data_IF_733005234397
#
_entry.id   IF_733005234397
#
_cell.length_a   1.000
_cell.length_b   1.000
_cell.length_c   1.000
_cell.angle_alpha   90.00
_cell.angle_beta   90.00
_cell.angle_gamma   90.00
#
_symmetry.space_group_name_H-M   'P 1'
#
loop_
_entity.id
_entity.type
_entity.pdbx_description
1 polymer ?
#
# COMPACT_ATOMS: atom_id res chain seq x y z
N UNK A 1 6.94 -32.07 2.20
CA UNK A 1 7.55 -30.65 1.87
C UNK A 1 7.95 -29.34 2.25
N UNK A 2 9.02 -29.27 3.27
CA UNK A 2 8.84 -27.47 3.82
C UNK A 2 9.74 -27.15 2.77
N UNK A 3 8.89 -26.04 2.32
CA UNK A 3 9.72 -24.90 1.35
C UNK A 3 9.01 -23.56 2.20
N UNK A 4 10.03 -22.65 3.58
CA UNK A 4 10.70 -21.51 3.22
C UNK A 4 9.07 -20.53 3.58
N UNK A 5 8.73 -20.47 5.25
CA UNK A 5 8.80 -19.08 5.31
C UNK A 5 10.02 -18.05 5.67
N UNK A 6 9.65 -16.66 5.29
CA UNK A 6 10.49 -15.62 5.44
C UNK A 6 12.02 -15.43 5.03
N UNK A 7 12.42 -14.42 4.97
CA UNK A 7 12.01 -13.04 5.29
C UNK A 7 11.73 -11.38 4.70
N UNK A 8 10.94 -10.56 4.97
CA UNK A 8 11.33 -9.43 5.30
C UNK A 8 11.06 -8.52 3.82
N UNK A 9 9.99 -8.09 3.81
CA UNK A 9 10.53 -6.60 3.27
C UNK A 9 10.95 -5.71 4.58
N UNK A 10 12.51 -5.17 4.35
CA UNK A 10 12.66 -4.96 5.50
C UNK A 10 11.95 -2.91 5.39
N UNK A 11 11.23 -2.93 6.29
CA UNK A 11 11.16 -1.37 6.87
C UNK A 11 12.46 -1.06 7.90
N UNK A 12 12.99 -0.41 6.70
CA UNK A 12 14.25 0.46 7.28
C UNK A 12 14.04 1.12 8.32
N UNK A 13 14.76 1.15 9.39
CA UNK A 13 14.60 2.32 10.33
C UNK A 13 15.46 3.93 9.85
N UNK A 14 14.44 4.34 9.15
CA UNK A 14 15.21 6.18 8.66
C UNK A 14 14.74 6.60 7.27
N UNK A 15 14.03 5.87 6.70
CA UNK A 15 13.69 6.83 5.16
C UNK A 15 12.29 7.59 5.37
N UNK A 16 12.37 8.58 5.67
CA UNK A 16 10.90 9.50 5.23
C UNK A 16 9.17 8.73 5.22
N UNK A 17 8.54 9.08 5.88
CA UNK A 17 7.20 8.82 5.76
C UNK A 17 6.58 8.77 4.53
N UNK A 18 6.50 7.29 4.44
CA UNK A 18 6.30 6.48 3.22
C UNK A 18 5.02 7.51 2.59
N UNK A 19 4.85 7.87 1.44
CA UNK A 19 3.75 9.18 1.10
C UNK A 19 2.28 8.17 0.43
N UNK A 20 2.84 6.58 0.79
CA UNK A 20 1.45 5.90 0.73
C UNK A 20 1.64 4.33 1.71
N UNK A 21 0.71 4.06 2.50
CA UNK A 21 0.38 3.30 3.38
C UNK A 21 -0.36 2.59 3.22
N UNK A 22 -0.71 0.96 3.82
CA UNK A 22 -1.64 0.27 3.47
C UNK A 22 -2.65 -0.30 4.78
N UNK A 23 -3.88 0.73 4.49
CA UNK A 23 -4.68 1.24 5.87
C UNK A 23 -5.86 -0.58 5.84
N UNK A 24 -5.76 -1.70 4.25
CA UNK A 24 -6.78 -2.75 5.03
C UNK A 24 -5.82 -3.47 4.23
N UNK A 25 -5.85 -4.91 4.55
CA UNK A 25 -4.98 -6.43 3.76
C UNK A 25 -5.49 -6.33 2.26
N UNK A 26 -4.80 -6.23 1.46
CA UNK A 26 -4.82 -6.89 0.13
C UNK A 26 -3.90 -7.53 -0.83
N UNK A 27 -4.13 -8.36 -1.62
CA UNK A 27 -3.49 -9.34 -2.36
C UNK A 27 -2.64 -8.53 -3.72
N UNK A 28 -1.55 -8.66 -3.81
CA UNK A 28 -0.93 -8.51 -4.95
C UNK A 28 -1.91 -8.88 -6.78
N UNK A 29 -1.82 -7.77 -7.24
CA UNK A 29 -2.27 -8.72 -8.72
C UNK A 29 -1.16 -9.14 -9.74
N UNK A 30 0.03 -9.01 -9.01
CA UNK A 30 0.69 -10.11 -9.79
C UNK A 30 1.34 -11.05 -9.31
N UNK A 31 0.77 -11.20 -7.66
CA UNK A 31 1.38 -12.60 -7.07
C UNK A 31 -0.11 -11.92 -5.90
N UNK A 32 -0.48 -13.18 -6.02
CA UNK A 32 -1.62 -13.81 -5.82
C UNK A 32 -1.27 -14.39 -3.76
N UNK A 33 -0.21 -14.71 -3.50
CA UNK A 33 0.54 -15.01 -2.40
C UNK A 33 0.99 -13.89 -1.48
N UNK A 34 1.19 -12.59 -1.91
CA UNK A 34 1.51 -11.47 -1.59
C UNK A 34 0.49 -10.87 -1.13
N UNK A 35 0.60 -11.10 0.53
CA UNK A 35 -0.73 -9.94 1.09
C UNK A 35 0.20 -8.74 1.74
N UNK A 36 -0.08 -7.64 1.26
CA UNK A 36 0.22 -6.31 1.66
C UNK A 36 -0.99 -6.14 3.11
N UNK A 37 -0.13 -6.26 4.58
CA UNK A 37 -1.05 -5.54 5.73
C UNK A 37 -0.92 -4.13 5.88
N UNK A 38 -1.86 -3.82 6.81
CA UNK A 38 -2.15 -2.99 6.99
C UNK A 38 -0.41 -2.12 8.03
N UNK A 39 -0.47 -1.02 7.44
CA UNK A 39 1.41 -0.39 7.68
C UNK A 39 2.25 -0.71 6.93
N UNK A 40 2.06 -1.49 5.87
CA UNK A 40 2.96 -2.08 4.79
C UNK A 40 3.55 -0.54 3.74
N UNK A 41 4.46 -0.57 3.39
CA UNK A 41 5.01 0.43 2.47
C UNK A 41 4.56 -0.47 0.91
N UNK A 42 3.53 0.93 0.58
CA UNK A 42 3.68 0.66 -1.12
C UNK A 42 3.75 1.71 -2.22
N UNK A 43 4.74 2.82 -1.53
CA UNK A 43 5.19 3.62 -1.50
C UNK A 43 5.51 3.24 -2.95
N UNK A 44 6.33 2.34 -3.84
CA UNK A 44 7.10 1.50 -4.67
C UNK A 44 6.11 1.39 -5.74
N UNK A 45 4.53 1.21 -5.86
CA UNK A 45 3.67 1.04 -7.00
C UNK A 45 3.43 2.01 -7.65
N UNK A 46 3.31 1.80 -9.06
CA UNK A 46 2.92 3.02 -9.80
C UNK A 46 1.58 4.03 -9.43
N UNK A 47 1.27 5.08 -9.97
CA UNK A 47 0.54 5.86 -9.45
C UNK A 47 -0.88 5.58 -9.47
N UNK A 48 -1.20 4.81 -10.69
CA UNK A 48 -2.55 4.34 -11.52
C UNK A 48 -2.98 3.48 -10.51
N UNK A 49 -1.83 2.21 -9.76
CA UNK A 49 -2.37 1.37 -9.10
C UNK A 49 -2.79 2.55 -8.14
N UNK A 50 -1.93 2.97 -7.75
CA UNK A 50 -2.03 3.79 -5.95
C UNK A 50 -3.32 4.63 -5.52
N UNK A 51 -3.54 5.20 -6.71
CA UNK A 51 -4.83 5.93 -6.79
C UNK A 51 -6.29 5.28 -6.79
N UNK A 52 -6.27 3.94 -7.78
CA UNK A 52 -6.96 2.58 -7.26
C UNK A 52 -7.19 1.88 -6.17
N UNK A 53 -6.22 2.46 -5.20
CA UNK A 53 -5.98 1.38 -4.01
C UNK A 53 -6.59 2.55 -2.87
N UNK A 54 -6.56 3.99 -3.18
CA UNK A 54 -6.80 5.28 -2.33
C UNK A 54 -8.07 5.10 -2.55
N UNK A 55 -8.96 5.06 -4.09
CA UNK A 55 -10.01 5.04 -3.79
C UNK A 55 -11.04 3.84 -3.73
N UNK A 56 -10.57 2.79 -3.05
CA UNK A 56 -10.92 1.88 -2.32
C UNK A 56 -10.83 2.04 -1.20
N UNK A 57 -10.06 2.54 -0.43
CA UNK A 57 -9.77 2.73 0.84
C UNK A 57 -8.99 1.57 1.69
N UNK A 58 -7.80 0.98 0.24
CA UNK A 58 -7.24 -0.25 0.84
C UNK A 58 -5.85 0.43 1.05
N UNK A 59 -5.42 1.67 0.90
CA UNK A 59 -4.15 2.28 1.08
C UNK A 59 -4.74 3.79 1.49
N UNK A 60 -3.38 4.78 2.05
CA UNK A 60 -3.77 6.05 2.32
C UNK A 60 -2.36 6.79 1.52
N UNK A 61 -2.80 7.66 1.10
CA UNK A 61 -1.80 8.71 0.35
C UNK A 61 -1.54 9.86 1.00
N UNK A 62 -0.73 10.50 1.20
CA UNK A 62 -0.30 12.08 1.42
C UNK A 62 -1.32 12.68 0.60
N UNK A 63 -2.25 13.37 1.07
CA UNK A 63 -2.83 14.12 -0.06
C UNK A 63 -2.16 14.96 -0.66
N UNK A 64 -1.58 14.98 -2.14
CA UNK A 64 -1.25 16.04 -2.85
C UNK A 64 -2.72 16.67 -2.90
N UNK A 65 -3.43 17.42 -2.59
CA UNK A 65 -4.22 18.20 -2.99
C UNK A 65 -5.28 17.52 -4.13
N UNK A 66 -5.88 16.80 -4.50
CA UNK A 66 -7.42 16.97 -5.24
C UNK A 66 -8.67 16.18 -4.49
N UNK A 67 -9.28 17.06 -4.50
CA UNK A 67 -10.94 17.05 -4.85
C UNK A 67 -11.28 16.11 -3.68
N UNK A 68 -12.34 16.68 -2.51
CA UNK A 68 -13.80 17.76 -2.71
C UNK A 68 -14.53 16.92 -2.67
N UNK A 69 -14.84 15.83 -1.65
CA UNK A 69 -16.25 15.50 -1.31
C UNK A 69 -17.08 16.36 -0.97
N UNK A 70 -17.79 16.95 -1.99
CA UNK A 70 -18.89 17.88 -2.05
C UNK A 70 -19.65 17.65 -2.91
N UNK A 71 -20.54 16.38 -2.59
CA UNK A 71 -22.02 16.08 -3.24
C UNK A 71 -22.87 16.18 -2.24
N UNK A 72 -23.39 17.50 -2.02
CA UNK A 72 -24.65 17.58 -1.24
C UNK A 72 -25.70 17.77 -2.14
#
# INVERSE_FOLDING_TARGET
MAKQQTPKAAAKPGETAAPYSVLKPFRDVNDWDLEHKPGDDVSHFDEERLASLVEKGLVQGLPEETTGDNLE
#
